data_IF_191046537147
#
_entry.id   IF_191046537147
#
_cell.length_a   1.000
_cell.length_b   1.000
_cell.length_c   1.000
_cell.angle_alpha   90.00
_cell.angle_beta   90.00
_cell.angle_gamma   90.00
#
_symmetry.space_group_name_H-M   'P 1'
#
loop_
_entity.id
_entity.type
_entity.pdbx_description
1 polymer ?
#
# COMPACT_ATOMS: atom_id res chain seq x y z
N UNK A 1 -9.08 -5.65 14.42
CA UNK A 1 -9.90 -6.36 13.18
C UNK A 1 -8.60 -5.57 12.05
N UNK A 2 -8.68 -7.07 10.96
CA UNK A 2 -7.99 -7.21 10.04
C UNK A 2 -8.99 -7.05 9.09
N UNK A 3 -8.81 -6.10 8.16
CA UNK A 3 -8.98 -5.29 6.69
C UNK A 3 -8.03 -5.85 5.79
N UNK A 4 -9.01 -6.36 4.30
CA UNK A 4 -8.12 -6.71 3.30
C UNK A 4 -8.57 -6.29 1.86
N UNK A 5 -7.81 -5.35 1.29
CA UNK A 5 -8.28 -5.78 -0.32
C UNK A 5 -7.68 -6.47 -0.99
N UNK A 6 -7.87 -7.55 -1.18
CA UNK A 6 -7.15 -8.45 -2.28
C UNK A 6 -7.12 -8.20 -3.90
N UNK A 7 -7.80 -6.77 -4.55
CA UNK A 7 -7.79 -6.81 -5.80
C UNK A 7 -7.71 -5.36 -6.11
N UNK A 8 -6.40 -4.95 -6.03
CA UNK A 8 -5.77 -3.66 -6.56
C UNK A 8 -4.96 -3.26 -7.41
N UNK A 9 -5.29 -2.72 -8.34
CA UNK A 9 -4.65 -2.40 -9.20
C UNK A 9 -4.01 -0.39 -9.48
N UNK A 10 -2.71 -1.24 -9.43
CA UNK A 10 -2.14 0.54 -9.42
C UNK A 10 -2.06 1.28 -10.99
N UNK A 11 -2.71 2.29 -11.63
CA UNK A 11 -2.33 2.24 -13.32
C UNK A 11 -1.27 3.91 -13.06
N UNK A 12 -0.34 3.52 -14.11
CA UNK A 12 0.52 4.80 -14.54
C UNK A 12 0.23 6.33 -15.11
N UNK A 13 -1.50 5.98 -15.44
CA UNK A 13 -2.07 7.58 -15.00
C UNK A 13 -2.93 7.51 -13.89
N UNK A 14 -2.87 7.42 -12.68
CA UNK A 14 -3.33 7.78 -11.56
C UNK A 14 -2.43 8.42 -10.42
N UNK A 15 -2.70 9.87 -9.58
CA UNK A 15 -2.11 10.59 -9.13
C UNK A 15 -2.06 9.17 -7.66
N UNK A 16 -0.74 9.07 -7.38
CA UNK A 16 -0.59 8.32 -6.56
C UNK A 16 -0.68 8.72 -4.52
N UNK A 17 -0.71 9.94 -4.72
CA UNK A 17 -1.32 10.23 -3.46
C UNK A 17 -2.54 10.28 -3.49
N UNK A 18 -3.78 10.74 -4.32
CA UNK A 18 -5.04 10.46 -3.90
C UNK A 18 -5.60 9.10 -4.16
N UNK A 19 -4.87 8.58 -4.68
CA UNK A 19 -5.07 6.83 -4.42
C UNK A 19 -4.46 6.37 -3.36
N UNK A 20 -3.41 6.99 -2.26
CA UNK A 20 -3.29 6.25 -1.29
C UNK A 20 -3.98 6.96 -0.18
N UNK A 21 -4.92 7.83 -0.21
CA UNK A 21 -5.53 8.73 0.48
C UNK A 21 -6.84 7.86 0.31
N UNK A 22 -7.24 7.36 -1.11
CA UNK A 22 -8.61 7.20 -0.91
C UNK A 22 -8.98 5.39 -0.92
N UNK A 23 -7.71 4.77 -0.55
CA UNK A 23 -7.39 3.80 -0.10
C UNK A 23 -7.62 3.62 1.87
N UNK A 24 -7.24 4.51 2.45
CA UNK A 24 -6.90 4.43 3.83
C UNK A 24 -8.61 4.86 4.03
N UNK A 25 -9.18 5.88 3.17
CA UNK A 25 -10.47 6.44 3.59
C UNK A 25 -11.81 5.34 3.65
N UNK A 26 -11.56 4.14 2.54
CA UNK A 26 -12.23 3.31 2.19
C UNK A 26 -12.17 2.26 3.45
N UNK A 27 -11.04 2.04 4.05
CA UNK A 27 -10.83 1.38 5.00
C UNK A 27 -11.35 1.55 6.61
N UNK A 28 -11.31 2.67 6.48
CA UNK A 28 -11.75 3.71 7.94
C UNK A 28 -13.27 3.77 7.49
N UNK A 29 -13.58 3.92 6.54
CA UNK A 29 -15.46 3.62 6.06
C UNK A 29 -15.81 2.38 6.40
N UNK A 30 -15.22 1.00 6.29
CA UNK A 30 -15.39 -0.08 6.50
C UNK A 30 -14.76 -0.40 7.89
N UNK A 31 -14.15 0.23 8.83
CA UNK A 31 -13.70 0.12 10.00
C UNK A 31 -14.90 0.60 10.97
N UNK A 32 -15.32 2.05 10.77
CA UNK A 32 -16.41 2.31 11.42
C UNK A 32 -17.71 1.38 11.42
N UNK A 33 -18.19 1.13 10.37
CA UNK A 33 -19.21 0.53 9.81
C UNK A 33 -19.54 -0.97 10.85
N UNK A 34 -17.77 -1.72 11.21
CA UNK A 34 -17.74 -2.70 12.09
C UNK A 34 -17.51 -1.94 13.59
N UNK A 35 -17.31 -0.73 14.03
CA UNK A 35 -16.68 -0.04 15.45
C UNK A 35 -15.84 -0.75 15.50
N UNK A 36 -14.91 -0.78 14.81
CA UNK A 36 -13.70 -0.59 14.52
C UNK A 36 -12.50 0.48 14.27
N UNK A 37 -12.75 1.51 14.64
CA UNK A 37 -12.52 3.16 13.91
C UNK A 37 -10.87 2.89 14.04
N UNK A 38 -10.81 2.85 15.57
CA UNK A 38 -9.07 3.09 15.87
C UNK A 38 -8.33 1.87 15.89
N UNK A 39 -8.66 1.09 15.61
CA UNK A 39 -8.17 -0.18 15.87
C UNK A 39 -8.27 -1.51 14.94
N UNK A 40 -8.07 -0.71 13.23
CA UNK A 40 -7.69 -2.17 12.46
C UNK A 40 -6.49 -2.24 12.00
N UNK A 41 -6.03 -3.28 11.26
CA UNK A 41 -4.81 -3.49 10.42
C UNK A 41 -5.16 -3.35 9.36
N UNK A 42 -4.74 -2.73 8.50
CA UNK A 42 -5.35 -2.30 6.33
C UNK A 42 -4.55 -3.05 5.50
N UNK A 43 -5.25 -3.71 4.85
CA UNK A 43 -3.48 -4.73 3.62
C UNK A 43 -4.33 -4.47 2.19
N UNK A 44 -3.43 -3.82 1.85
CA UNK A 44 -3.91 -3.85 0.24
C UNK A 44 -2.98 -5.05 -0.29
N UNK A 45 -3.47 -6.25 -1.30
CA UNK A 45 -3.09 -6.93 -1.83
C UNK A 45 -2.94 -6.22 -3.58
N UNK A 46 -1.22 -6.02 -3.80
CA UNK A 46 -1.38 -4.91 -5.32
C UNK A 46 -1.25 -6.52 -6.22
N UNK A 47 -2.40 -6.90 -6.95
CA UNK A 47 -2.29 -8.03 -8.20
C UNK A 47 -1.86 -7.19 -9.49
N UNK A 48 -0.60 -6.89 -9.52
CA UNK A 48 0.33 -6.38 -10.55
C UNK A 48 0.50 -7.47 -11.63
N UNK A 49 0.23 -6.70 -12.90
CA UNK A 49 0.81 -7.98 -14.25
C UNK A 49 1.78 -7.23 -14.44
N UNK A 50 2.97 -8.29 -15.44
CA UNK A 50 3.64 -8.41 -15.19
C UNK A 50 4.57 -6.79 -16.08
N UNK A 51 3.85 -6.13 -16.50
CA UNK A 51 4.18 -4.75 -17.19
C UNK A 51 4.14 -3.90 -16.14
N UNK A 52 3.33 -4.01 -14.81
CA UNK A 52 2.94 -3.00 -13.96
C UNK A 52 4.08 -3.30 -12.93
N UNK A 53 4.45 -2.53 -12.35
CA UNK A 53 5.56 -2.90 -11.17
C UNK A 53 5.64 -1.85 -10.20
N UNK A 54 4.87 -1.44 -9.82
CA UNK A 54 4.55 -0.57 -8.54
C UNK A 54 5.28 -0.59 -7.13
N UNK A 55 5.13 -1.98 -6.95
CA UNK A 55 5.54 -2.47 -5.36
C UNK A 55 7.02 -2.42 -5.71
N UNK A 56 7.34 -2.72 -6.96
CA UNK A 56 9.01 -2.88 -6.55
C UNK A 56 9.22 -0.56 -6.63
N UNK A 57 8.49 0.20 -7.35
CA UNK A 57 9.18 1.58 -7.20
C UNK A 57 8.38 1.97 -6.06
N UNK A 58 7.36 1.61 -4.89
CA UNK A 58 7.24 2.36 -4.01
C UNK A 58 8.28 1.80 -2.80
N UNK A 59 8.86 0.71 -3.27
CA UNK A 59 10.06 -0.04 -2.27
C UNK A 59 11.17 0.64 -2.51
N UNK A 60 11.44 1.29 -3.70
CA UNK A 60 12.44 2.47 -3.73
C UNK A 60 12.26 3.75 -2.88
N UNK A 61 10.50 4.36 -2.86
CA UNK A 61 10.44 5.90 -1.66
C UNK A 61 11.07 5.04 -0.09
N UNK A 62 10.85 3.27 0.07
CA UNK A 62 11.14 3.50 1.35
C UNK A 62 12.50 3.65 2.17
N UNK A 63 13.17 4.08 1.17
CA UNK A 63 14.63 4.18 1.25
C UNK A 63 15.64 2.97 1.50
N UNK A 64 16.84 3.04 1.33
CA UNK A 64 17.84 2.22 1.64
C UNK A 64 18.74 3.03 3.07
N UNK A 65 19.02 1.95 3.83
CA UNK A 65 20.10 2.48 5.00
C UNK A 65 20.99 2.86 4.32
N UNK A 66 21.34 3.33 3.23
CA UNK A 66 22.66 3.98 2.09
C UNK A 66 21.99 5.39 1.90
N UNK A 67 21.97 6.20 2.65
CA UNK A 67 22.47 7.81 2.55
C UNK A 67 21.31 8.37 1.52
N UNK A 68 20.07 8.36 0.86
CA UNK A 68 19.12 8.80 -0.21
C UNK A 68 18.11 8.95 1.00
N UNK A 69 17.89 10.40 0.77
CA UNK A 69 16.63 10.55 1.17
C UNK A 69 15.36 9.95 0.98
N UNK A 70 14.41 9.46 2.40
CA UNK A 70 13.08 8.69 1.97
C UNK A 70 12.51 9.63 1.06
N UNK A 71 12.19 9.75 0.27
CA UNK A 71 11.24 10.26 -0.72
C UNK A 71 9.79 10.62 -0.58
N UNK A 72 9.21 11.24 -0.24
CA UNK A 72 7.67 11.19 0.34
C UNK A 72 6.94 11.75 -1.18
N UNK A 73 5.67 10.46 -0.77
CA UNK A 73 4.85 10.85 -1.84
C UNK A 73 3.60 11.70 -1.17
N UNK A 74 3.71 13.34 -1.34
CA UNK A 74 2.56 13.74 -0.07
C UNK A 74 2.82 13.88 0.69
N UNK A 75 2.23 13.21 1.86
CA UNK A 75 1.78 13.29 3.05
C UNK A 75 2.14 11.94 3.40
N UNK A 76 2.49 10.90 2.84
CA UNK A 76 2.91 9.91 2.34
C UNK A 76 4.48 9.41 2.66
N UNK A 77 4.99 8.25 4.01
CA UNK A 77 6.11 7.56 3.95
C UNK A 77 5.74 6.52 3.95
N UNK A 78 6.97 5.99 3.24
CA UNK A 78 6.82 3.96 2.88
C UNK A 78 8.19 3.64 3.79
N UNK A 79 7.58 2.07 4.48
CA UNK A 79 8.95 1.70 5.23
C UNK A 79 9.11 0.02 5.13
N UNK A 80 10.07 -0.07 4.80
CA UNK A 80 10.12 -1.49 4.66
C UNK A 80 9.66 -2.64 6.21
N UNK A 81 8.89 -3.25 5.34
CA UNK A 81 8.91 -4.93 6.65
C UNK A 81 10.39 -5.81 7.10
N UNK A 82 9.83 -6.90 7.86
CA UNK A 82 11.12 -7.81 7.40
C UNK A 82 10.63 -9.10 6.33
N UNK A 83 9.80 -8.54 5.86
CA UNK A 83 10.11 -9.93 4.62
C UNK A 83 10.04 -8.41 3.34
N UNK A 84 10.84 -9.30 2.37
CA UNK A 84 11.45 -9.14 1.02
C UNK A 84 9.90 -8.20 0.29
N UNK A 85 8.65 -8.72 0.45
CA UNK A 85 7.49 -8.92 -0.27
C UNK A 85 6.37 -8.07 -0.12
N UNK A 86 6.81 -6.85 1.76
CA UNK A 86 5.89 -6.20 1.71
C UNK A 86 6.40 -4.38 2.42
N UNK A 87 5.43 -3.97 2.20
CA UNK A 87 5.54 -2.37 2.75
C UNK A 87 5.01 -1.85 3.89
N UNK A 88 5.38 -0.70 4.65
CA UNK A 88 3.89 -0.41 5.58
C UNK A 88 4.19 1.34 4.73
N UNK A 89 2.97 1.70 4.34
CA UNK A 89 2.69 2.84 3.33
C UNK A 89 1.99 3.84 4.85
N UNK A 90 2.34 4.80 5.64
CA UNK A 90 2.74 5.67 6.86
C UNK A 90 1.85 7.25 6.09
N UNK A 91 0.32 7.47 6.48
CA UNK A 91 0.37 8.83 6.66
C UNK A 91 0.52 9.36 7.51
N UNK A 92 0.95 11.12 7.58
CA UNK A 92 1.43 12.10 8.86
C UNK A 92 0.46 11.46 9.79
N UNK A 93 -0.65 11.07 9.88
CA UNK A 93 -1.81 11.14 10.90
C UNK A 93 -1.56 9.72 11.07
N UNK A 94 -0.40 9.16 11.49
CA UNK A 94 0.40 8.07 11.83
C UNK A 94 -0.48 6.44 11.34
N UNK A 95 -1.87 6.70 10.94
CA UNK A 95 -2.10 5.63 10.56
C UNK A 95 -1.95 5.26 9.17
N UNK A 96 -1.95 3.70 8.74
CA UNK A 96 -1.25 3.36 7.45
C UNK A 96 -1.84 1.84 7.26
N UNK A 97 -1.60 1.19 6.19
CA UNK A 97 -1.52 -0.11 5.75
C UNK A 97 -0.30 -0.31 4.76
N UNK A 98 -0.50 -1.90 5.33
CA UNK A 98 0.48 -2.66 4.25
C UNK A 98 0.03 -2.71 2.97
N UNK A 99 1.11 -2.84 2.01
CA UNK A 99 1.18 -3.08 0.55
C UNK A 99 2.09 -4.48 0.61
N UNK A 100 1.12 -5.41 0.46
CA UNK A 100 1.58 -6.71 -0.22
C UNK A 100 1.92 -6.92 -1.71
N UNK A 101 3.22 -6.99 -1.99
CA UNK A 101 3.77 -7.89 -3.46
C UNK A 101 2.20 -9.10 -3.89
N UNK A 102 1.56 -8.52 -5.49
CA UNK A 102 0.82 -9.59 -5.67
C UNK A 102 1.33 -10.05 -7.10
N UNK A 103 1.10 -11.59 -7.78
CA UNK A 103 1.37 -11.93 -9.13
C UNK A 103 0.40 -12.49 -9.38
N UNK A 104 -0.62 -11.67 -10.25
CA UNK A 104 -1.79 -12.89 -10.78
C UNK A 104 -0.99 -14.47 -11.37
N UNK A 105 -1.57 -14.85 -10.67
CA UNK A 105 -1.29 -16.55 -11.07
C UNK A 105 -2.69 -16.64 -12.42
N UNK A 106 -1.64 -16.53 -13.23
CA UNK A 106 -3.04 -16.79 -14.64
C UNK A 106 -2.45 -18.43 -14.57
N UNK A 107 -3.83 -18.83 -14.44
CA UNK A 107 -3.87 -20.47 -14.96
C UNK A 107 -4.14 -19.97 -16.44
N UNK A 108 -3.13 -21.46 -17.12
CA UNK A 108 -2.53 -21.55 -18.74
C UNK A 108 -3.98 -21.56 -19.60
N UNK A 109 -4.40 -20.50 -20.48
CA UNK A 109 -5.43 -20.86 -21.41
C UNK A 109 -5.47 -21.69 -22.38
#
# INVERSE_FOLDING_TARGET
>A
MIFVDAHVHIYDCFDLETFLDSALENFRAEAARCQQEDAFTALLLLTETAKENWFHRLAGYAGNQSGNRTESIGNWTFHRTNEDYSLYAQSEKSQGFFLIAGCQIGLPT
#
